data_IF_071667228595
#
_entry.id   IF_071667228595
#
_cell.length_a   1.000
_cell.length_b   1.000
_cell.length_c   1.000
_cell.angle_alpha   90.00
_cell.angle_beta   90.00
_cell.angle_gamma   90.00
#
_symmetry.space_group_name_H-M   'P 1'
#
loop_
_entity.id
_entity.type
_entity.pdbx_description
1 polymer ?
#
# COMPACT_ATOMS: atom_id res chain seq x y z
N UNK A 1 -61.38 -31.47 -27.76
CA UNK A 1 -61.50 -31.65 -26.69
C UNK A 1 -60.44 -32.71 -26.35
N UNK A 2 -59.03 -32.39 -26.47
CA UNK A 2 -58.02 -33.01 -26.13
C UNK A 2 -57.19 -32.50 -25.40
N UNK A 3 -57.19 -33.36 -24.07
CA UNK A 3 -56.39 -33.31 -22.92
C UNK A 3 -55.79 -34.75 -22.67
N UNK A 4 -54.39 -35.01 -21.95
CA UNK A 4 -54.01 -34.15 -20.81
C UNK A 4 -52.30 -33.65 -21.14
N UNK A 5 -51.86 -33.08 -20.24
CA UNK A 5 -50.73 -32.76 -19.92
C UNK A 5 -49.83 -33.85 -19.24
N UNK A 6 -48.43 -33.95 -19.42
CA UNK A 6 -47.73 -34.62 -18.06
C UNK A 6 -46.25 -33.53 -18.47
N UNK A 7 -46.69 -33.09 -17.10
CA UNK A 7 -45.28 -32.57 -16.90
C UNK A 7 -44.27 -33.73 -16.84
N UNK A 8 -42.46 -32.96 -17.14
CA UNK A 8 -41.95 -34.03 -17.84
C UNK A 8 -40.52 -33.03 -16.65
N UNK A 9 -41.10 -33.72 -15.56
CA UNK A 9 -39.72 -33.96 -14.36
C UNK A 9 -38.84 -34.06 -14.22
N UNK A 10 -37.59 -33.83 -15.62
CA UNK A 10 -36.47 -34.15 -15.99
C UNK A 10 -35.16 -33.76 -15.23
N UNK A 11 -35.12 -34.22 -13.94
CA UNK A 11 -33.86 -34.25 -13.24
C UNK A 11 -33.17 -35.01 -14.25
N UNK A 12 -32.39 -33.64 -15.57
CA UNK A 12 -31.33 -34.62 -16.00
C UNK A 12 -30.03 -33.65 -15.52
N UNK A 13 -29.46 -34.95 -14.69
CA UNK A 13 -27.77 -34.91 -14.84
C UNK A 13 -27.11 -34.31 -15.75
N UNK A 14 -25.72 -33.21 -15.09
CA UNK A 14 -24.89 -32.65 -15.98
C UNK A 14 -24.14 -33.21 -16.94
N UNK A 15 -23.62 -32.49 -17.90
CA UNK A 15 -22.24 -32.66 -17.61
C UNK A 15 -21.67 -30.98 -17.59
N UNK A 16 -20.72 -31.04 -16.59
CA UNK A 16 -19.80 -29.92 -16.21
C UNK A 16 -19.62 -29.28 -17.20
N UNK A 17 -19.89 -28.13 -17.40
CA UNK A 17 -19.56 -27.07 -18.14
C UNK A 17 -18.27 -26.56 -17.78
N UNK A 18 -17.42 -26.84 -18.27
CA UNK A 18 -15.62 -26.64 -17.88
C UNK A 18 -15.90 -25.40 -18.06
N UNK A 19 -15.99 -24.63 -17.30
CA UNK A 19 -16.03 -23.08 -16.47
C UNK A 19 -14.77 -23.16 -16.06
N UNK A 20 -13.09 -23.94 -16.32
CA UNK A 20 -12.40 -23.56 -15.63
C UNK A 20 -12.22 -22.78 -14.59
N UNK A 21 -12.13 -21.94 -13.47
CA UNK A 21 -11.44 -21.57 -12.74
C UNK A 21 -10.65 -19.97 -13.06
N UNK A 22 -11.29 -19.06 -12.17
CA UNK A 22 -10.60 -18.01 -11.31
C UNK A 22 -9.62 -17.86 -12.11
N UNK A 23 -9.78 -16.31 -12.76
CA UNK A 23 -8.64 -15.36 -12.77
C UNK A 23 -9.16 -14.04 -11.55
N UNK A 24 -10.10 -14.82 -10.56
CA UNK A 24 -9.54 -13.65 -9.31
C UNK A 24 -8.39 -13.37 -8.94
N UNK A 25 -7.29 -13.54 -8.54
CA UNK A 25 -6.68 -13.37 -7.42
C UNK A 25 -5.48 -11.83 -7.99
N UNK A 26 -5.84 -10.90 -7.21
CA UNK A 26 -5.14 -10.02 -6.74
C UNK A 26 -3.96 -9.31 -7.18
N UNK A 27 -3.34 -8.27 -8.10
CA UNK A 27 -2.30 -7.56 -8.21
C UNK A 27 -0.99 -7.43 -7.34
N UNK A 28 -1.12 -8.89 -6.35
CA UNK A 28 -0.04 -8.70 -5.11
C UNK A 28 1.07 -9.27 -6.52
N UNK A 29 1.97 -8.13 -6.76
CA UNK A 29 3.47 -8.57 -7.39
C UNK A 29 4.27 -8.75 -6.00
N UNK A 30 4.60 -10.51 -5.98
CA UNK A 30 5.29 -11.32 -5.25
C UNK A 30 6.36 -10.56 -4.74
N UNK A 31 6.72 -10.19 -3.74
CA UNK A 31 7.68 -9.61 -3.40
C UNK A 31 9.36 -10.42 -3.74
N UNK A 32 8.69 -10.79 -4.59
CA UNK A 32 10.58 -11.36 -5.36
C UNK A 32 11.11 -10.21 -5.75
N UNK A 33 12.57 -10.55 -5.06
CA UNK A 33 13.41 -9.53 -5.49
C UNK A 33 13.56 -8.73 -6.52
N UNK A 34 13.23 -7.29 -6.74
CA UNK A 34 12.92 -6.60 -7.50
C UNK A 34 14.22 -7.11 -8.85
N UNK A 35 14.28 -7.29 -10.05
CA UNK A 35 15.67 -7.67 -10.94
C UNK A 35 15.66 -6.24 -11.20
N UNK A 36 17.07 -5.77 -11.63
CA UNK A 36 17.18 -4.35 -11.80
C UNK A 36 18.66 -4.62 -12.48
N UNK A 37 18.96 -3.32 -13.43
CA UNK A 37 20.45 -3.39 -13.91
C UNK A 37 20.77 -1.66 -13.30
N UNK A 38 20.15 -0.87 -12.91
CA UNK A 38 20.71 0.35 -12.59
C UNK A 38 19.89 0.53 -11.36
N UNK A 39 20.49 1.42 -10.26
CA UNK A 39 19.79 2.09 -8.90
C UNK A 39 18.67 2.72 -9.21
N UNK A 40 18.33 3.15 -10.17
CA UNK A 40 17.62 4.20 -10.63
C UNK A 40 15.44 3.19 -11.00
N UNK A 41 16.28 2.05 -11.40
CA UNK A 41 15.27 0.83 -11.08
C UNK A 41 14.55 0.49 -10.20
N UNK A 42 15.35 0.51 -8.96
CA UNK A 42 14.99 0.43 -8.01
C UNK A 42 14.52 1.52 -6.83
N UNK A 43 13.90 2.69 -7.45
CA UNK A 43 13.29 3.54 -6.64
C UNK A 43 11.35 3.37 -6.15
N UNK A 44 11.71 3.16 -4.52
CA UNK A 44 10.65 2.55 -4.19
C UNK A 44 9.83 3.62 -3.65
N UNK A 45 10.13 5.00 -3.70
CA UNK A 45 9.60 6.12 -3.40
C UNK A 45 10.07 6.52 -1.64
N UNK A 46 10.68 5.98 -1.12
CA UNK A 46 11.00 6.21 0.14
C UNK A 46 12.21 6.49 0.43
N UNK A 47 12.13 8.10 1.01
CA UNK A 47 13.14 8.67 0.77
C UNK A 47 14.63 8.35 2.04
N UNK A 48 13.88 7.13 2.75
CA UNK A 48 14.94 6.86 4.03
C UNK A 48 15.58 5.58 3.72
N UNK A 49 15.73 5.44 2.35
CA UNK A 49 16.07 4.24 2.19
C UNK A 49 17.25 4.60 0.85
N UNK A 50 18.58 4.15 0.69
CA UNK A 50 19.56 4.33 -0.44
C UNK A 50 19.29 3.10 -0.94
N UNK A 51 19.06 3.28 -2.96
CA UNK A 51 18.74 2.35 -3.06
C UNK A 51 19.82 1.77 -4.23
N UNK A 52 20.31 0.75 -4.15
CA UNK A 52 21.39 -0.22 -5.19
C UNK A 52 20.87 -1.25 -5.66
N UNK A 53 21.44 -1.78 -6.77
CA UNK A 53 21.39 -2.48 -7.56
C UNK A 53 22.39 -3.40 -7.82
N UNK A 54 22.97 -4.42 -6.63
CA UNK A 54 24.17 -5.25 -6.87
C UNK A 54 23.64 -6.79 -6.97
N UNK A 55 24.34 -7.25 -7.94
CA UNK A 55 23.72 -8.45 -8.70
C UNK A 55 22.74 -8.51 -9.25
N UNK A 56 22.30 -7.75 -9.93
CA UNK A 56 21.02 -7.28 -10.77
C UNK A 56 19.76 -7.46 -9.73
N UNK A 57 19.74 -7.10 -8.40
CA UNK A 57 18.54 -7.56 -6.95
C UNK A 57 18.62 -6.29 -7.05
N UNK A 58 17.52 -5.43 -6.42
CA UNK A 58 17.45 -4.30 -5.69
C UNK A 58 17.88 -4.41 -4.23
N UNK A 59 18.33 -3.91 -3.82
CA UNK A 59 18.70 -3.55 -2.39
C UNK A 59 18.09 -2.24 -1.79
N UNK A 60 17.62 -2.06 -0.49
CA UNK A 60 16.94 -0.78 0.32
C UNK A 60 17.82 -0.93 1.35
N UNK A 61 18.67 0.30 1.48
CA UNK A 61 19.73 0.50 3.36
C UNK A 61 18.80 1.39 3.40
N UNK A 62 17.93 1.12 5.03
CA UNK A 62 18.17 2.14 6.02
C UNK A 62 19.11 3.00 5.87
N UNK A 63 19.13 4.47 5.35
CA UNK A 63 19.30 5.72 5.70
C UNK A 63 19.48 6.73 7.18
N UNK A 64 20.23 7.42 7.46
CA UNK A 64 19.81 8.50 8.54
C UNK A 64 20.07 10.06 8.09
N UNK A 65 19.29 9.90 6.72
CA UNK A 65 19.29 11.76 6.05
C UNK A 65 17.82 12.37 6.42
N UNK A 66 18.16 13.89 6.23
CA UNK A 66 16.32 14.41 6.76
C UNK A 66 15.94 14.07 5.76
N UNK A 67 14.38 14.04 5.74
CA UNK A 67 13.81 13.89 5.00
C UNK A 67 12.19 14.52 5.50
N UNK A 68 10.98 14.34 4.54
CA UNK A 68 9.91 14.79 5.24
C UNK A 68 9.08 14.09 5.28
N UNK A 69 8.25 13.76 6.71
CA UNK A 69 7.43 12.75 7.39
C UNK A 69 5.48 13.19 6.37
N UNK A 70 5.60 14.10 5.89
CA UNK A 70 4.82 15.03 5.41
C UNK A 70 3.81 15.50 6.32
N UNK A 71 3.90 15.63 7.58
CA UNK A 71 3.15 16.50 8.98
C UNK A 71 3.80 17.64 8.55
N UNK A 72 2.78 18.74 8.83
CA UNK A 72 3.53 19.89 9.27
C UNK A 72 3.61 20.48 10.43
N UNK A 73 2.56 19.33 11.50
CA UNK A 73 3.14 19.33 12.62
C UNK A 73 4.51 18.94 13.29
N UNK A 74 5.53 17.93 12.80
CA UNK A 74 6.52 17.78 13.01
C UNK A 74 7.69 18.56 12.44
N UNK A 75 8.58 18.58 13.31
CA UNK A 75 9.79 19.05 12.92
C UNK A 75 11.02 18.58 13.19
N UNK A 76 11.83 18.55 12.66
CA UNK A 76 13.20 17.75 12.86
C UNK A 76 13.32 16.50 12.09
N UNK A 77 12.63 16.20 11.32
CA UNK A 77 12.41 14.71 10.05
C UNK A 77 13.77 14.58 10.08
N UNK A 78 13.68 13.30 10.61
CA UNK A 78 14.99 12.40 9.74
C UNK A 78 14.64 10.98 9.73
N UNK A 79 15.44 10.27 8.97
CA UNK A 79 15.02 8.93 8.90
C UNK A 79 15.79 8.07 9.41
N UNK A 80 14.97 6.89 10.52
CA UNK A 80 15.03 6.17 11.16
C UNK A 80 14.57 4.59 11.33
N UNK A 81 15.59 3.81 10.93
CA UNK A 81 14.77 2.13 10.66
C UNK A 81 14.11 2.15 9.36
N UNK A 82 14.37 3.55 8.18
CA UNK A 82 13.72 3.66 6.89
C UNK A 82 12.13 3.70 7.04
N UNK A 83 11.68 4.98 8.21
CA UNK A 83 10.64 5.71 8.53
C UNK A 83 11.41 7.39 8.43
N UNK A 84 10.55 7.73 7.59
CA UNK A 84 10.47 9.24 8.25
C UNK A 84 9.48 9.63 9.32
N UNK A 85 10.25 10.29 10.32
CA UNK A 85 9.62 10.99 11.37
C UNK A 85 10.32 12.18 12.03
N UNK A 86 9.51 13.31 12.71
CA UNK A 86 10.17 14.35 13.48
C UNK A 86 9.67 14.06 14.83
N UNK A 87 9.97 15.13 15.58
CA UNK A 87 9.08 15.54 17.12
C UNK A 87 7.74 16.32 16.64
N UNK A 88 6.68 15.97 17.33
CA UNK A 88 5.38 16.63 17.41
C UNK A 88 5.41 18.30 18.02
N UNK A 89 5.03 18.97 17.38
CA UNK A 89 5.26 20.27 17.35
C UNK A 89 4.32 20.68 19.01
N UNK A 90 4.54 21.49 19.88
CA UNK A 90 3.38 21.80 20.82
C UNK A 90 2.98 23.15 20.66
N UNK A 91 1.68 22.93 20.66
CA UNK A 91 1.04 24.07 20.09
C UNK A 91 0.13 24.56 21.19
N UNK A 92 0.51 24.18 22.59
CA UNK A 92 -0.69 24.27 23.30
C UNK A 92 -0.17 25.68 23.70
N UNK A 93 0.76 26.25 23.58
CA UNK A 93 0.76 27.59 23.82
C UNK A 93 0.02 28.91 23.70
N UNK A 94 -0.41 28.26 22.10
CA UNK A 94 -1.38 29.32 21.10
C UNK A 94 -3.05 28.86 21.55
N UNK A 95 -3.39 28.26 22.75
CA UNK A 95 -4.49 28.28 23.68
C UNK A 95 -4.69 29.18 24.21
N UNK A 96 -5.70 29.79 24.80
CA UNK A 96 -6.56 30.82 25.52
C UNK A 96 -7.83 30.31 26.16
N UNK A 97 -8.30 31.37 27.34
CA UNK A 97 -9.07 31.29 27.47
C UNK A 97 -10.99 30.62 26.48
N UNK A 98 -10.67 30.73 25.54
CA UNK A 98 -11.60 30.64 24.04
C UNK A 98 -11.60 29.66 23.52
N UNK A 99 -9.93 29.22 22.80
CA UNK A 99 -9.81 27.95 22.05
C UNK A 99 -8.46 27.04 22.61
N UNK A 100 -8.90 26.32 21.99
CA UNK A 100 -7.36 25.22 22.25
C UNK A 100 -6.71 25.29 21.21
N UNK A 101 -4.95 25.58 21.49
CA UNK A 101 -4.14 25.20 20.71
C UNK A 101 -3.76 23.88 20.04
N UNK A 102 -4.37 23.75 18.97
CA UNK A 102 -3.48 22.36 18.08
C UNK A 102 -2.91 22.80 17.30
N UNK A 103 -2.10 22.07 16.27
CA UNK A 103 -1.73 22.14 15.53
C UNK A 103 -2.74 20.85 14.18
N UNK A 104 -2.88 21.02 13.00
CA UNK A 104 -3.66 20.91 12.01
C UNK A 104 -2.38 20.17 10.89
N UNK A 105 -2.27 19.13 10.86
CA UNK A 105 -1.88 18.15 9.98
C UNK A 105 -1.57 18.10 8.52
N UNK A 106 -2.91 19.31 8.04
CA UNK A 106 -3.57 18.94 6.85
C UNK A 106 -3.65 20.37 6.19
N UNK A 107 -2.97 21.12 6.22
CA UNK A 107 -2.59 22.42 5.35
C UNK A 107 -1.77 22.71 5.02
#
# INVERSE_FOLDING_TARGET
MLGPMPRRDRRMALPVLFLAAVAFMASARPSVAQPCVTPAECDDSNPCTDESCPAGTCVFANNTEPCSDGNNCTTGDVCTAGVCGGTATDCSASGDQCNVGVCNAGT
#
